data_IF_433589420856
#
_entry.id   IF_433589420856
#
_cell.length_a   1.000
_cell.length_b   1.000
_cell.length_c   1.000
_cell.angle_alpha   90.00
_cell.angle_beta   90.00
_cell.angle_gamma   90.00
#
_symmetry.space_group_name_H-M   'P 1'
#
loop_
_entity.id
_entity.type
_entity.pdbx_description
1 polymer ?
#
# COMPACT_ATOMS: atom_id res chain seq x y z
N UNK A 1 26.55 24.80 1.82
CA UNK A 1 26.16 23.31 1.98
C UNK A 1 24.50 23.86 1.98
N UNK A 2 23.92 22.54 0.95
CA UNK A 2 22.40 23.24 0.71
C UNK A 2 21.59 22.27 1.34
N UNK A 3 20.49 23.11 2.33
CA UNK A 3 19.93 21.71 3.03
C UNK A 3 18.47 21.98 3.00
N UNK A 4 17.56 21.08 2.69
CA UNK A 4 15.62 21.15 3.09
C UNK A 4 15.33 20.93 4.50
N UNK A 5 14.83 21.72 5.15
CA UNK A 5 14.27 21.96 5.91
C UNK A 5 12.93 21.48 6.47
N UNK A 6 12.62 20.18 7.59
CA UNK A 6 11.67 19.78 6.97
C UNK A 6 10.15 20.77 7.19
N UNK A 7 10.62 21.52 7.95
CA UNK A 7 9.39 22.70 8.56
C UNK A 7 9.04 23.44 7.54
N UNK A 8 10.07 24.33 6.67
CA UNK A 8 10.01 24.85 5.28
C UNK A 8 9.62 23.77 3.97
N UNK A 9 9.81 22.68 3.99
CA UNK A 9 8.88 21.70 3.37
C UNK A 9 7.42 22.16 3.35
N UNK A 10 6.95 21.24 4.84
CA UNK A 10 5.85 21.12 5.40
C UNK A 10 4.90 22.47 4.61
N UNK A 11 5.58 23.90 5.18
CA UNK A 11 5.20 25.13 4.65
C UNK A 11 4.93 25.33 3.28
N UNK A 12 5.59 24.74 2.47
CA UNK A 12 5.38 25.04 0.82
C UNK A 12 4.75 23.96 0.66
N UNK A 13 4.84 22.77 1.14
CA UNK A 13 3.92 21.17 0.64
C UNK A 13 3.13 20.99 1.64
N UNK A 14 1.44 21.65 1.49
CA UNK A 14 1.10 21.06 2.74
C UNK A 14 0.54 19.86 2.38
N UNK A 15 0.55 18.89 3.27
CA UNK A 15 -0.37 17.63 2.83
C UNK A 15 0.29 16.69 2.10
N UNK A 16 1.48 16.82 2.43
CA UNK A 16 2.92 16.11 1.21
C UNK A 16 3.30 15.30 2.54
N UNK A 17 3.16 15.22 3.76
CA UNK A 17 4.18 14.82 4.62
C UNK A 17 4.75 13.41 4.33
N UNK A 18 4.07 12.16 3.57
CA UNK A 18 4.06 10.81 3.31
C UNK A 18 4.96 10.90 1.77
N UNK A 19 5.28 11.99 1.01
CA UNK A 19 6.23 11.80 -0.10
C UNK A 19 7.32 11.77 0.14
N UNK A 20 7.24 12.53 1.53
CA UNK A 20 8.71 13.48 1.74
C UNK A 20 9.64 11.96 2.86
N UNK A 21 8.75 11.69 3.19
CA UNK A 21 8.35 10.39 4.47
C UNK A 21 9.07 9.17 3.21
N UNK A 22 8.40 8.64 2.24
CA UNK A 22 8.82 7.69 1.31
C UNK A 22 9.92 8.13 0.40
N UNK A 23 10.53 9.31 0.01
CA UNK A 23 11.75 9.55 -0.84
C UNK A 23 12.64 9.87 0.20
N UNK A 24 12.47 10.21 1.20
CA UNK A 24 13.82 9.71 2.42
C UNK A 24 14.19 8.40 2.68
N UNK A 25 12.63 7.59 3.32
CA UNK A 25 13.16 6.30 3.34
C UNK A 25 14.07 5.59 1.93
N UNK A 26 13.07 5.58 1.03
CA UNK A 26 13.70 4.82 -0.42
C UNK A 26 15.48 5.52 -0.51
N UNK A 27 15.90 6.62 -0.03
CA UNK A 27 17.18 7.45 -0.29
C UNK A 27 17.82 7.03 1.56
N UNK A 28 17.36 5.94 2.17
CA UNK A 28 17.81 6.08 3.54
C UNK A 28 19.60 5.51 3.57
N UNK A 29 20.96 6.22 4.16
CA UNK A 29 21.65 6.27 4.53
C UNK A 29 22.31 5.39 4.86
N UNK A 30 21.88 3.82 4.11
CA UNK A 30 21.82 2.64 5.41
C UNK A 30 23.31 2.11 4.97
N UNK A 31 23.74 2.32 4.00
CA UNK A 31 25.13 2.01 3.59
C UNK A 31 26.20 3.22 3.30
N UNK A 32 25.87 3.98 2.47
CA UNK A 32 26.30 5.03 2.11
C UNK A 32 25.68 6.69 2.02
N UNK A 33 26.46 6.90 2.16
CA UNK A 33 25.76 8.56 2.33
C UNK A 33 24.82 8.82 1.07
N UNK A 34 24.32 9.72 1.23
CA UNK A 34 22.92 10.08 0.22
C UNK A 34 22.61 11.47 0.10
N UNK A 35 22.59 11.83 -1.53
CA UNK A 35 22.02 13.45 -1.71
C UNK A 35 20.77 13.34 -1.55
N UNK A 36 19.76 14.17 -1.10
CA UNK A 36 18.82 14.32 -1.69
C UNK A 36 18.51 15.51 -3.17
N UNK A 37 17.73 15.08 -4.06
CA UNK A 37 17.30 16.25 -5.00
C UNK A 37 16.10 15.76 -5.71
N UNK A 38 15.84 17.14 -5.49
CA UNK A 38 13.93 17.68 -6.27
C UNK A 38 13.93 16.58 -7.38
N UNK A 39 14.49 16.41 -8.30
CA UNK A 39 14.28 15.40 -9.16
C UNK A 39 13.90 13.71 -8.91
N UNK A 40 14.84 13.12 -8.11
CA UNK A 40 14.62 12.36 -7.60
C UNK A 40 13.49 12.11 -7.06
N UNK A 41 12.89 12.98 -6.24
CA UNK A 41 11.55 12.99 -5.31
C UNK A 41 10.21 13.30 -6.12
N UNK A 42 10.58 13.98 -7.08
CA UNK A 42 9.29 14.53 -8.36
C UNK A 42 9.14 12.82 -9.11
N UNK A 43 10.35 11.83 -9.41
CA UNK A 43 10.73 11.23 -9.82
C UNK A 43 9.66 9.69 -9.03
N UNK A 44 10.09 9.85 -8.00
CA UNK A 44 10.06 8.69 -6.89
C UNK A 44 7.88 9.00 -6.85
N UNK A 45 8.35 10.05 -6.48
CA UNK A 45 6.10 10.60 -6.38
C UNK A 45 5.49 10.16 -7.50
N UNK A 46 6.04 10.38 -8.64
CA UNK A 46 5.35 10.48 -9.73
C UNK A 46 5.28 8.69 -10.20
N UNK A 47 6.41 7.77 -10.07
CA UNK A 47 6.42 6.70 -11.07
C UNK A 47 5.95 5.41 -9.81
N UNK A 48 6.21 5.78 -8.67
CA UNK A 48 6.24 4.86 -7.73
C UNK A 48 4.67 4.87 -7.06
N UNK A 49 5.10 6.22 -6.24
CA UNK A 49 3.25 6.24 -5.72
C UNK A 49 2.65 6.55 -6.50
N UNK A 50 2.48 7.40 -7.42
CA UNK A 50 1.64 7.37 -8.33
C UNK A 50 1.14 6.24 -8.89
N UNK A 51 2.05 5.88 -10.01
CA UNK A 51 1.82 5.00 -11.03
C UNK A 51 1.68 3.71 -10.94
N UNK A 52 2.20 3.21 -9.80
CA UNK A 52 2.07 1.71 -9.15
C UNK A 52 1.47 1.86 -8.07
N UNK A 53 1.32 2.41 -7.01
CA UNK A 53 0.33 2.43 -6.08
C UNK A 53 -0.65 2.86 -5.97
N UNK A 54 -0.56 4.14 -6.48
CA UNK A 54 -2.07 4.98 -6.90
C UNK A 54 -2.99 4.25 -7.57
N UNK A 55 -2.28 3.92 -8.61
CA UNK A 55 -2.83 3.24 -9.91
C UNK A 55 -3.74 1.88 -9.59
N UNK A 56 -3.20 0.99 -9.02
CA UNK A 56 -3.44 -0.31 -8.43
C UNK A 56 -5.03 -0.09 -7.36
N UNK A 57 -4.86 0.89 -6.50
CA UNK A 57 -5.89 1.24 -5.45
C UNK A 57 -7.11 1.79 -6.64
N UNK A 58 -6.53 3.03 -7.31
CA UNK A 58 -7.79 3.25 -7.98
C UNK A 58 -8.34 2.54 -8.93
N UNK A 59 -7.56 1.90 -9.45
CA UNK A 59 -8.42 0.49 -10.68
C UNK A 59 -9.09 -0.40 -9.87
N UNK A 60 -8.63 -0.96 -8.82
CA UNK A 60 -9.72 -1.90 -7.93
C UNK A 60 -10.96 -1.27 -7.48
N UNK A 61 -10.83 0.13 -6.83
CA UNK A 61 -11.63 1.03 -6.23
C UNK A 61 -12.65 1.56 -7.59
N UNK A 62 -12.44 1.84 -8.21
CA UNK A 62 -13.21 2.47 -9.80
C UNK A 62 -14.33 1.43 -10.25
N UNK A 63 -13.23 -0.07 -10.51
CA UNK A 63 -14.11 -0.67 -11.03
C UNK A 63 -15.13 -1.79 -10.32
N UNK A 64 -14.60 -1.91 -8.88
CA UNK A 64 -15.41 -2.05 -7.49
C UNK A 64 -16.87 -1.16 -7.53
N UNK A 65 -17.05 0.20 -7.71
CA UNK A 65 -17.59 0.74 -7.40
C UNK A 65 -18.42 0.92 -8.93
N UNK A 66 -17.96 0.96 -10.12
CA UNK A 66 -18.66 0.27 -11.01
C UNK A 66 -19.61 -0.86 -11.48
N UNK A 67 -18.62 -2.01 -11.18
CA UNK A 67 -19.98 -2.99 -11.02
C UNK A 67 -20.62 -3.84 -10.30
N UNK A 68 -20.06 -3.13 -9.12
CA UNK A 68 -21.06 -3.27 -7.58
C UNK A 68 -21.06 -2.99 -6.94
N UNK A 69 -21.18 -1.01 -7.13
CA UNK A 69 -22.18 -0.40 -6.51
C UNK A 69 -21.03 0.29 -5.46
N UNK A 70 -20.20 -0.42 -5.48
CA UNK A 70 -19.22 0.24 -4.41
C UNK A 70 -19.23 -0.80 -2.92
N UNK A 71 -19.85 -1.78 -3.37
CA UNK A 71 -19.65 -3.03 -2.13
C UNK A 71 -18.26 -4.43 -2.74
N UNK A 72 -18.06 -4.23 -1.82
CA UNK A 72 -17.06 -5.79 -1.53
C UNK A 72 -18.08 -6.86 -1.79
N UNK A 73 -17.73 -7.43 -3.68
CA UNK A 73 -18.50 -8.32 -4.24
C UNK A 73 -17.69 -9.73 -3.20
N UNK A 74 -18.62 -10.72 -3.42
CA UNK A 74 -18.30 -12.02 -2.73
C UNK A 74 -17.45 -12.80 -3.64
N UNK A 75 -16.27 -13.44 -3.39
CA UNK A 75 -15.76 -14.18 -4.24
C UNK A 75 -16.25 -15.50 -4.22
N UNK A 76 -16.12 -15.80 -6.01
CA UNK A 76 -16.70 -17.09 -6.04
C UNK A 76 -15.56 -18.39 -6.40
N UNK A 77 -15.57 -19.13 -6.59
CA UNK A 77 -13.98 -20.40 -7.32
C UNK A 77 -12.81 -19.35 -7.48
N UNK A 78 -11.47 -20.03 -6.71
CA UNK A 78 -10.46 -19.30 -7.33
C UNK A 78 -9.65 -19.84 -8.36
N UNK A 79 -8.98 -19.57 -9.29
CA UNK A 79 -8.31 -20.22 -10.20
C UNK A 79 -6.92 -20.08 -9.46
N UNK A 80 -5.90 -20.70 -10.46
CA UNK A 80 -4.96 -20.79 -10.22
C UNK A 80 -3.87 -19.39 -9.87
N UNK A 81 -4.46 -18.45 -11.29
CA UNK A 81 -3.73 -17.19 -10.87
C UNK A 81 -3.85 -16.59 -9.67
N UNK A 82 -5.36 -16.50 -8.98
CA UNK A 82 -6.10 -15.65 -7.89
C UNK A 82 -4.85 -16.87 -6.64
N UNK A 83 -5.05 -17.96 -6.35
CA UNK A 83 -4.45 -18.34 -5.53
C UNK A 83 -2.52 -17.96 -5.17
N UNK A 84 -1.70 -18.20 -6.61
CA UNK A 84 -0.70 -17.72 -6.99
C UNK A 84 -0.63 -16.21 -6.26
N UNK A 85 -1.25 -15.85 -6.85
CA UNK A 85 -1.56 -14.24 -6.31
C UNK A 85 -1.30 -14.10 -4.85
N UNK A 86 -2.27 -14.60 -4.38
CA UNK A 86 -2.41 -14.29 -3.18
C UNK A 86 -1.41 -15.07 -2.63
N UNK A 87 -1.05 -16.24 -2.40
CA UNK A 87 0.12 -17.23 -2.03
C UNK A 87 1.14 -16.01 -1.75
N UNK A 88 1.82 -15.09 -2.66
CA UNK A 88 2.50 -14.25 -2.98
C UNK A 88 2.82 -13.29 -2.07
N UNK A 89 1.79 -12.96 -1.09
CA UNK A 89 1.37 -11.52 -0.36
C UNK A 89 1.74 -11.91 1.12
N UNK A 90 1.81 -12.73 1.57
CA UNK A 90 2.32 -13.20 2.81
C UNK A 90 3.42 -13.34 2.92
N UNK A 91 4.59 -14.02 1.82
CA UNK A 91 5.91 -13.84 1.83
C UNK A 91 6.44 -12.57 1.27
N UNK A 92 6.15 -11.61 0.99
CA UNK A 92 6.31 -10.39 0.60
C UNK A 92 6.34 -9.45 2.20
N UNK A 93 4.47 -9.77 2.64
CA UNK A 93 4.51 -9.32 3.82
C UNK A 93 5.41 -9.94 4.93
N UNK A 94 6.39 -10.92 4.84
CA UNK A 94 7.23 -12.17 6.18
C UNK A 94 8.19 -11.12 5.73
N UNK A 95 9.08 -10.63 4.55
CA UNK A 95 10.14 -10.17 3.96
C UNK A 95 10.22 -8.75 4.53
N UNK A 96 8.74 -8.24 4.17
CA UNK A 96 9.16 -6.59 4.84
C UNK A 96 9.22 -6.30 6.39
N UNK A 97 8.26 -7.27 7.23
CA UNK A 97 8.25 -7.42 8.87
C UNK A 97 9.94 -7.56 9.19
N UNK A 98 10.44 -8.63 8.58
CA UNK A 98 12.07 -9.22 8.96
C UNK A 98 12.75 -7.92 8.36
N UNK A 99 12.75 -7.30 7.10
CA UNK A 99 13.72 -6.14 6.86
C UNK A 99 13.13 -4.77 7.96
N UNK A 100 11.79 -4.65 8.41
CA UNK A 100 11.94 -3.54 9.36
C UNK A 100 12.78 -3.89 10.92
N UNK A 101 12.30 -5.18 10.93
CA UNK A 101 12.84 -5.65 12.26
C UNK A 101 14.61 -5.51 12.37
N UNK A 102 15.00 -5.74 11.17
CA UNK A 102 16.66 -5.84 10.76
C UNK A 102 16.88 -4.27 10.59
N UNK A 103 16.30 -3.18 10.32
CA UNK A 103 16.50 -1.86 9.87
C UNK A 103 16.72 -1.93 8.36
N UNK A 104 16.46 -2.71 7.80
CA UNK A 104 16.95 -2.44 6.03
C UNK A 104 15.38 -1.93 5.82
N UNK A 105 15.39 -0.37 6.11
CA UNK A 105 14.08 0.19 5.57
C UNK A 105 13.83 0.33 3.85
N UNK A 106 14.86 0.36 3.53
CA UNK A 106 14.94 0.55 2.15
C UNK A 106 14.77 -1.14 1.31
N UNK A 107 14.69 -1.94 1.56
CA UNK A 107 14.41 -3.23 1.57
C UNK A 107 13.10 -3.22 1.64
N UNK A 108 12.59 -3.09 3.01
CA UNK A 108 10.82 -3.05 3.40
C UNK A 108 10.02 -2.43 2.67
N UNK A 109 10.75 -1.04 2.23
CA UNK A 109 10.03 -0.12 1.36
C UNK A 109 10.01 -1.02 -0.14
N UNK A 110 10.78 -1.45 -0.26
CA UNK A 110 10.45 -2.46 -1.99
C UNK A 110 9.81 -3.47 -1.56
N UNK A 111 10.11 -4.25 -0.96
CA UNK A 111 9.01 -5.24 -0.51
C UNK A 111 7.35 -4.65 -0.60
N UNK A 112 7.36 -3.56 0.29
CA UNK A 112 5.60 -2.88 0.24
C UNK A 112 5.31 -2.45 -1.19
N UNK A 113 6.20 -1.88 -1.79
CA UNK A 113 6.01 -1.88 -3.50
C UNK A 113 6.05 -2.73 -4.34
N UNK A 114 6.34 -3.96 -3.88
CA UNK A 114 5.98 -5.48 -4.84
C UNK A 114 5.00 -5.43 -4.86
N UNK A 115 4.46 -5.91 -3.42
CA UNK A 115 2.82 -5.72 -3.50
C UNK A 115 1.97 -5.52 -4.21
N UNK A 116 2.25 -3.85 -4.33
CA UNK A 116 1.21 -2.52 -5.26
C UNK A 116 2.03 -3.37 -6.73
N UNK A 117 2.95 -3.79 -6.96
CA UNK A 117 3.21 -4.34 -8.66
C UNK A 117 2.81 -5.54 -8.73
N UNK A 118 2.21 -6.43 -8.02
CA UNK A 118 1.57 -7.59 -7.78
C UNK A 118 0.41 -7.53 -8.34
N UNK A 119 -0.25 -6.58 -7.24
CA UNK A 119 -1.97 -6.21 -7.79
C UNK A 119 -2.22 -5.51 -9.11
N UNK A 120 -1.21 -4.48 -9.49
CA UNK A 120 -1.30 -4.04 -10.95
C UNK A 120 -1.00 -5.46 -12.03
N UNK A 121 -0.13 -6.28 -11.62
CA UNK A 121 -0.17 -7.15 -12.94
C UNK A 121 -1.03 -7.95 -12.45
N UNK A 122 -1.56 -8.69 -11.19
CA UNK A 122 -2.89 -9.41 -11.66
C UNK A 122 -4.17 -9.04 -12.07
N UNK A 123 -4.75 -6.97 -11.97
CA UNK A 123 -5.63 -6.63 -12.53
C UNK A 123 -5.40 -6.88 -13.84
N UNK A 124 -3.96 -6.38 -14.60
CA UNK A 124 -3.74 -6.31 -15.83
C UNK A 124 -3.89 -7.47 -16.53
N UNK A 125 -3.43 -9.24 -15.93
CA UNK A 125 -3.09 -10.07 -16.64
C UNK A 125 -4.76 -10.62 -17.16
N UNK A 126 -5.72 -10.11 -15.45
CA UNK A 126 -7.17 -11.04 -15.60
C UNK A 126 -7.98 -9.89 -16.76
N UNK A 127 -7.77 -8.72 -16.61
CA UNK A 127 -8.08 -7.61 -17.38
C UNK A 127 -9.99 -7.58 -16.94
N UNK A 128 -10.33 -7.12 -15.61
CA UNK A 128 -11.77 -7.64 -15.20
C UNK A 128 -12.79 -6.54 -16.04
N UNK A 129 -12.24 -5.54 -16.55
CA UNK A 129 -13.23 -4.85 -17.40
C UNK A 129 -13.10 -5.26 -18.74
N UNK A 130 -12.65 -6.53 -19.69
CA UNK A 130 -13.00 -7.67 -20.63
C UNK A 130 -13.91 -8.34 -20.10
N UNK A 131 -13.86 -8.93 -18.79
CA UNK A 131 -14.49 -10.08 -18.16
C UNK A 131 -15.97 -9.93 -17.44
N UNK A 132 -16.05 -8.77 -17.42
CA UNK A 132 -17.54 -8.07 -17.16
C UNK A 132 -18.46 -8.28 -18.22
N UNK A 133 -17.95 -8.33 -19.44
CA UNK A 133 -18.43 -8.30 -20.49
C UNK A 133 -19.76 -9.38 -20.37
N UNK A 134 -18.30 -10.23 -20.01
CA UNK A 134 -19.26 -11.76 -20.47
C UNK A 134 -19.89 -12.93 -18.76
N UNK A 135 -18.90 -12.38 -18.01
CA UNK A 135 -19.08 -13.23 -16.48
C UNK A 135 -18.72 -12.33 -15.29
N UNK A 136 -20.14 -11.76 -15.10
CA UNK A 136 -19.89 -10.98 -13.77
C UNK A 136 -19.34 -11.52 -12.43
N UNK A 137 -19.91 -13.25 -12.79
CA UNK A 137 -18.89 -13.67 -10.82
C UNK A 137 -17.67 -14.12 -11.16
N UNK A 138 -17.20 -14.01 -12.16
CA UNK A 138 -15.40 -13.74 -12.43
C UNK A 138 -14.93 -12.55 -12.18
N UNK A 139 -15.74 -11.88 -12.83
CA UNK A 139 -15.20 -10.16 -12.32
C UNK A 139 -15.58 -10.12 -10.22
N UNK A 140 -16.33 -10.71 -10.06
CA UNK A 140 -16.46 -10.80 -8.58
C UNK A 140 -15.49 -11.05 -8.18
N UNK A 141 -14.39 -12.34 -8.34
CA UNK A 141 -13.62 -12.87 -7.59
C UNK A 141 -12.75 -12.23 -7.88
N UNK A 142 -12.54 -11.35 -9.42
CA UNK A 142 -10.92 -10.53 -9.22
C UNK A 142 -10.78 -9.70 -8.38
N UNK A 143 -12.13 -8.89 -8.56
CA UNK A 143 -12.12 -7.38 -7.66
C UNK A 143 -11.79 -7.67 -6.01
N UNK A 144 -12.83 -9.01 -5.85
CA UNK A 144 -12.47 -9.45 -4.42
C UNK A 144 -11.12 -9.74 -3.73
N UNK A 145 -10.25 -10.62 -4.96
CA UNK A 145 -8.89 -10.62 -4.69
C UNK A 145 -8.08 -9.67 -4.76
N UNK A 146 -8.22 -8.37 -5.75
CA UNK A 146 -7.89 -6.79 -5.55
C UNK A 146 -8.71 -6.23 -4.57
N UNK A 147 -9.28 -6.11 -4.02
CA UNK A 147 -9.74 -5.57 -2.48
C UNK A 147 -8.80 -6.12 -1.52
N UNK A 148 -8.60 -7.11 -1.39
CA UNK A 148 -7.96 -8.00 -0.62
C UNK A 148 -6.14 -7.79 -0.49
N UNK A 149 -5.73 -7.19 -1.54
CA UNK A 149 -4.52 -6.64 -1.58
C UNK A 149 -3.88 -5.65 -1.71
N UNK A 150 -5.20 -4.38 -1.69
CA UNK A 150 -5.51 -3.36 -1.59
C UNK A 150 -5.43 -3.40 0.38
N UNK A 151 -5.99 -3.88 1.31
CA UNK A 151 -6.27 -4.27 2.62
C UNK A 151 -4.47 -4.56 3.00
N UNK A 152 -3.87 -5.56 2.49
CA UNK A 152 -2.58 -5.50 2.71
C UNK A 152 -1.28 -4.67 2.22
N UNK A 153 -2.06 -3.53 1.54
CA UNK A 153 -1.05 -2.56 1.12
C UNK A 153 -1.63 -1.84 2.03
N UNK A 154 -2.65 -1.33 2.73
CA UNK A 154 -2.96 -0.46 3.63
C UNK A 154 -1.89 -0.96 4.66
N UNK A 155 -1.73 -2.02 5.30
CA UNK A 155 -0.82 -2.41 6.41
C UNK A 155 0.54 -2.42 5.70
N UNK A 156 0.88 -2.53 4.67
CA UNK A 156 2.51 -2.61 4.58
C UNK A 156 2.74 -1.47 4.53
N UNK A 157 2.13 -0.74 3.90
CA UNK A 157 2.43 1.07 3.63
C UNK A 157 2.13 2.25 5.16
N UNK A 158 1.96 1.54 5.77
CA UNK A 158 1.52 2.28 7.24
C UNK A 158 3.06 2.78 7.53
N UNK A 159 3.91 1.95 7.53
CA UNK A 159 4.55 2.77 8.43
C UNK A 159 5.42 3.89 7.26
N UNK A 160 5.58 3.80 6.22
CA UNK A 160 6.11 5.19 5.40
C UNK A 160 5.34 5.55 4.91
N UNK A 161 4.13 5.51 4.72
CA UNK A 161 2.86 6.45 4.64
C UNK A 161 1.55 6.73 4.88
N UNK A 162 1.80 6.58 6.38
CA UNK A 162 0.92 6.82 7.29
C UNK A 162 -0.36 7.15 6.61
N UNK A 163 -0.24 8.42 6.48
CA UNK A 163 -1.54 8.90 6.10
C UNK A 163 -2.97 9.09 5.08
N UNK A 164 -1.55 7.82 3.85
CA UNK A 164 -2.21 7.30 2.39
C UNK A 164 -2.66 6.11 3.26
N UNK A 165 -2.36 5.38 3.62
CA UNK A 165 -2.84 4.10 4.41
C UNK A 165 -3.58 3.95 5.21
N UNK A 166 -3.90 5.33 6.30
CA UNK A 166 -5.34 5.83 6.70
C UNK A 166 -6.38 5.60 5.54
N UNK A 167 -6.09 6.51 4.90
CA UNK A 167 -7.10 6.79 4.27
C UNK A 167 -7.74 5.46 3.11
N UNK A 168 -6.82 4.65 2.73
CA UNK A 168 -6.92 3.38 2.02
C UNK A 168 -7.99 2.62 2.91
N UNK A 169 -7.70 2.46 3.98
CA UNK A 169 -8.39 2.04 5.03
C UNK A 169 -9.85 2.51 4.93
N UNK A 170 -10.04 3.48 5.22
CA UNK A 170 -10.97 4.64 5.62
C UNK A 170 -11.85 4.09 4.19
N UNK A 171 -11.48 3.93 2.82
CA UNK A 171 -12.20 3.75 1.40
C UNK A 171 -12.29 2.31 1.15
N UNK A 172 -11.62 1.37 2.28
CA UNK A 172 -12.16 0.24 2.20
C UNK A 172 -13.18 -0.11 3.23
N UNK A 173 -13.77 0.53 4.41
CA UNK A 173 -14.06 0.11 5.25
C UNK A 173 -13.92 -0.54 6.61
N UNK A 174 -12.36 -0.81 6.18
CA UNK A 174 -11.09 -2.04 7.45
C UNK A 174 -11.13 -1.37 8.81
N UNK A 175 -11.38 -1.61 9.35
CA UNK A 175 -10.66 -1.68 10.98
C UNK A 175 -9.82 -2.79 10.98
N UNK A 176 -8.68 -2.09 10.92
CA UNK A 176 -7.68 -3.16 11.67
C UNK A 176 -7.65 -3.07 13.32
N UNK A 177 -7.68 -3.74 13.71
CA UNK A 177 -7.30 -3.79 15.50
C UNK A 177 -6.13 -3.43 15.67
N UNK A 178 -5.97 -2.64 16.28
CA UNK A 178 -4.56 -2.05 16.46
C UNK A 178 -4.22 -2.80 17.64
N UNK A 179 -2.82 -3.29 16.93
CA UNK A 179 -2.40 -4.55 18.25
C UNK A 179 -2.28 -3.66 19.88
N UNK A 180 -3.09 -4.77 20.61
CA UNK A 180 -2.71 -4.40 21.76
C UNK A 180 -1.98 -3.03 22.48
N UNK A 181 -3.13 -1.91 22.44
CA UNK A 181 -2.46 -0.76 23.07
C UNK A 181 -1.49 -1.26 24.36
N UNK A 182 -0.27 -1.95 24.38
CA UNK A 182 0.21 -1.37 25.73
C UNK A 182 0.21 -0.32 26.50
N UNK A 183 -0.15 0.86 26.51
CA UNK A 183 -0.53 1.36 27.50
C UNK A 183 -1.47 1.84 28.06
N UNK A 184 -2.66 0.80 27.73
CA UNK A 184 -3.74 0.55 28.49
C UNK A 184 -3.73 -0.03 29.91
N UNK A 185 -3.00 -1.23 30.25
CA UNK A 185 -2.57 -1.97 31.25
C UNK A 185 -1.94 -1.51 32.43
N UNK A 186 -1.91 -0.06 32.46
CA UNK A 186 -1.47 0.52 33.83
C UNK A 186 -2.41 0.70 34.54
N UNK A 187 -3.77 1.20 34.29
CA UNK A 187 -4.15 2.26 35.19
C UNK A 187 -5.75 1.45 35.46
N UNK A 188 -5.87 0.06 35.79
CA UNK A 188 -6.91 -0.23 36.61
C UNK A 188 -6.44 -1.23 37.75
N UNK A 189 -5.42 -0.91 38.81
CA UNK A 189 -5.51 -1.61 40.29
C UNK A 189 -5.51 -0.57 41.04
N UNK A 190 -5.82 0.54 41.46
CA UNK A 190 -6.18 0.69 42.86
C UNK A 190 -7.43 1.15 43.15
N UNK A 191 -8.31 0.42 43.86
CA UNK A 191 -9.43 0.69 45.01
C UNK A 191 -9.99 -0.53 45.24
#
# INVERSE_FOLDING_TARGET
>A
NWAVWAHEYLKDFPGKQDVIRYVLTANAPETKDNDFSWKDFQQRNNSELVAIFGNFVNRAIVLTHKYFGGKVPAAGELLDIDKETLAEVPQLKESLAKNIETYHFREALKDAMSIARLGNKYISDTEPWKVAKTDLSRTATILNVSLQICADLAIAFEPFTPFAAEKLRKMLDVSFCAGVDHRKGEQETVN
#
